data_IF_600866490233
#
_entry.id   IF_600866490233
#
_cell.length_a   1.000
_cell.length_b   1.000
_cell.length_c   1.000
_cell.angle_alpha   90.00
_cell.angle_beta   90.00
_cell.angle_gamma   90.00
#
_symmetry.space_group_name_H-M   'P 1'
#
loop_
_entity.id
_entity.type
_entity.pdbx_description
1 polymer ?
#
# COMPACT_ATOMS: atom_id res chain seq x y z
N UNK A 1 14.81 53.68 -59.87
CA UNK A 1 15.25 53.55 -58.06
C UNK A 1 13.63 53.09 -57.86
N UNK A 2 13.34 51.54 -57.58
CA UNK A 2 12.27 50.61 -56.55
C UNK A 2 12.38 49.77 -56.35
N UNK A 3 12.65 49.10 -54.77
CA UNK A 3 13.27 48.49 -54.24
C UNK A 3 12.21 47.41 -53.93
N UNK A 4 12.96 45.94 -54.39
CA UNK A 4 12.23 44.75 -53.68
C UNK A 4 12.21 44.22 -52.48
N UNK A 5 11.19 44.16 -51.68
CA UNK A 5 10.89 43.93 -50.38
C UNK A 5 10.78 42.47 -50.33
N UNK A 6 11.40 41.87 -49.53
CA UNK A 6 11.42 40.18 -49.56
C UNK A 6 10.66 39.55 -48.18
N UNK A 7 9.66 39.61 -48.17
CA UNK A 7 9.07 38.78 -46.65
C UNK A 7 9.49 37.63 -46.07
N UNK A 8 10.35 37.35 -45.32
CA UNK A 8 10.84 36.28 -44.40
C UNK A 8 9.56 36.02 -43.46
N UNK A 9 9.05 34.55 -43.54
CA UNK A 9 8.59 33.84 -42.77
C UNK A 9 8.83 33.10 -41.54
N UNK A 10 8.85 33.38 -40.17
CA UNK A 10 9.47 32.59 -39.43
C UNK A 10 8.38 31.53 -38.91
N UNK A 11 8.53 30.57 -38.82
CA UNK A 11 7.83 29.33 -38.24
C UNK A 11 8.62 29.17 -36.55
N UNK A 12 7.85 29.77 -35.78
CA UNK A 12 8.20 29.27 -34.16
C UNK A 12 7.45 27.91 -34.17
N UNK A 13 8.39 26.61 -34.13
CA UNK A 13 8.17 25.71 -33.15
C UNK A 13 7.99 25.52 -31.48
N UNK A 14 6.70 25.43 -31.24
CA UNK A 14 6.70 25.02 -29.68
C UNK A 14 6.54 24.28 -29.30
N UNK A 15 8.27 23.69 -28.74
CA UNK A 15 8.52 23.02 -28.02
C UNK A 15 7.65 22.53 -26.43
N UNK A 16 7.08 21.51 -26.40
CA UNK A 16 5.90 21.49 -25.11
C UNK A 16 6.88 20.29 -24.38
N UNK A 17 7.41 20.76 -23.31
CA UNK A 17 8.46 20.40 -22.19
C UNK A 17 6.98 19.32 -21.62
N UNK A 18 7.67 17.93 -21.29
CA UNK A 18 7.19 16.97 -20.41
C UNK A 18 6.75 17.34 -18.97
N UNK A 19 5.27 17.08 -19.08
CA UNK A 19 5.02 17.67 -17.39
C UNK A 19 5.28 17.01 -17.09
N UNK A 20 6.12 16.42 -15.66
CA UNK A 20 6.23 15.64 -14.81
C UNK A 20 4.78 14.99 -14.07
N UNK A 21 4.59 13.72 -13.97
CA UNK A 21 3.15 13.07 -13.89
C UNK A 21 3.42 13.07 -12.99
N UNK A 22 3.63 14.28 -11.61
CA UNK A 22 3.13 13.94 -9.67
C UNK A 22 1.99 13.05 -9.60
N UNK A 23 2.13 12.05 -8.53
CA UNK A 23 0.94 11.21 -8.38
C UNK A 23 0.38 12.41 -6.80
N UNK A 24 -0.86 12.46 -7.02
CA UNK A 24 -1.75 12.87 -6.36
C UNK A 24 -1.23 12.71 -4.48
N UNK A 25 -1.91 13.58 -3.98
CA UNK A 25 -1.46 13.53 -2.35
C UNK A 25 -2.77 13.36 -1.74
N UNK A 26 -2.69 12.83 -0.54
CA UNK A 26 -4.07 12.49 0.31
C UNK A 26 -3.85 12.26 1.92
N UNK A 27 -4.46 12.67 2.87
CA UNK A 27 -3.79 12.17 4.29
C UNK A 27 -4.60 10.82 4.59
N UNK A 28 -5.21 10.40 4.14
CA UNK A 28 -5.50 8.95 3.93
C UNK A 28 -6.02 7.74 3.18
N UNK A 29 -5.84 6.93 3.07
CA UNK A 29 -5.40 6.05 1.87
C UNK A 29 -6.03 4.33 2.10
N UNK A 30 -6.04 3.72 1.49
CA UNK A 30 -6.02 2.13 1.58
C UNK A 30 -4.85 1.86 0.72
N UNK A 31 -4.10 0.10 1.61
CA UNK A 31 -3.10 -0.45 0.90
C UNK A 31 -3.88 -1.51 0.55
N UNK A 32 -3.27 -1.63 -0.80
CA UNK A 32 -3.59 -2.67 -2.06
C UNK A 32 -2.31 -3.66 -2.32
N UNK A 33 -2.46 -4.60 -2.08
CA UNK A 33 -1.63 -5.70 -2.66
C UNK A 33 -1.63 -5.92 -4.49
N UNK A 34 -0.30 -6.30 -5.06
CA UNK A 34 0.25 -6.22 -5.83
C UNK A 34 1.31 -7.11 -6.06
N UNK A 35 0.69 -8.58 -6.72
CA UNK A 35 1.87 -9.28 -6.77
C UNK A 35 3.23 -9.24 -7.28
N UNK A 36 3.97 -9.44 -7.18
CA UNK A 36 5.51 -8.97 -7.84
C UNK A 36 5.85 -10.40 -7.86
N UNK A 37 6.27 -11.31 -7.17
CA UNK A 37 6.54 -12.88 -7.93
C UNK A 37 5.35 -14.01 -6.98
N UNK A 38 5.52 -14.99 -8.25
CA UNK A 38 3.98 -16.08 -7.93
C UNK A 38 5.20 -16.88 -6.60
N UNK A 39 4.37 -17.27 -6.00
CA UNK A 39 5.77 -18.54 -4.99
C UNK A 39 6.14 -18.88 -5.41
N UNK A 40 7.50 -19.79 -5.02
CA UNK A 40 8.00 -20.95 -5.49
C UNK A 40 7.07 -22.08 -5.15
N UNK A 41 7.22 -22.95 -6.08
CA UNK A 41 6.83 -24.32 -5.27
C UNK A 41 5.24 -24.74 -6.34
N UNK A 42 5.17 -26.02 -5.61
CA UNK A 42 3.94 -26.96 -6.35
C UNK A 42 2.72 -26.22 -5.18
N UNK A 43 2.69 -25.11 -4.56
CA UNK A 43 2.04 -24.86 -4.18
C UNK A 43 0.53 -23.83 -4.28
N UNK A 44 -0.41 -23.47 -4.23
CA UNK A 44 -1.43 -22.72 -4.72
C UNK A 44 -0.87 -21.32 -4.10
N UNK A 45 -1.18 -20.16 -5.01
CA UNK A 45 -0.60 -19.32 -4.36
C UNK A 45 -1.64 -18.43 -3.49
N UNK A 46 -2.05 -17.51 -2.47
CA UNK A 46 -3.37 -16.62 -2.15
C UNK A 46 -3.28 -15.86 -3.65
N UNK A 47 -4.70 -16.17 -3.98
CA UNK A 47 -4.89 -14.95 -4.69
C UNK A 47 -5.16 -13.50 -4.25
N UNK A 48 -4.61 -12.81 -3.69
CA UNK A 48 -4.63 -11.18 -3.64
C UNK A 48 -4.49 -9.91 -3.90
N UNK A 49 -4.38 -10.05 -5.79
CA UNK A 49 -4.26 -9.13 -6.58
C UNK A 49 -4.84 -8.06 -6.06
N UNK A 50 -5.13 -7.06 -5.88
CA UNK A 50 -5.52 -5.82 -6.08
C UNK A 50 -6.79 -6.09 -4.50
N UNK A 51 -6.56 -7.38 -3.91
CA UNK A 51 -7.06 -6.90 -2.23
C UNK A 51 -6.56 -6.04 -1.48
N UNK A 52 -7.21 -5.49 -0.51
CA UNK A 52 -6.63 -4.16 0.15
C UNK A 52 -6.51 -4.73 1.86
N UNK A 53 -6.18 -4.63 2.67
CA UNK A 53 -5.47 -4.42 3.64
C UNK A 53 -6.53 -4.45 4.84
N UNK A 54 -6.72 -5.02 5.42
CA UNK A 54 -7.84 -4.52 6.81
C UNK A 54 -7.18 -5.50 7.67
N UNK A 55 -8.46 -5.32 8.84
CA UNK A 55 -7.92 -6.00 10.22
C UNK A 55 -8.63 -7.25 10.30
N UNK A 56 -8.24 -8.32 11.11
CA UNK A 56 -9.20 -9.53 11.25
C UNK A 56 -8.42 -9.31 12.78
N UNK A 57 -10.02 -9.59 13.59
CA UNK A 57 -9.74 -9.16 15.54
C UNK A 57 -9.77 -10.23 15.77
N UNK A 58 -8.68 -10.48 16.64
CA UNK A 58 -8.44 -11.47 17.43
C UNK A 58 -8.70 -11.57 18.93
N UNK A 59 -9.35 -10.13 19.46
CA UNK A 59 -9.76 -9.60 20.49
C UNK A 59 -9.38 -7.75 20.78
N UNK A 60 -9.56 -7.18 21.44
CA UNK A 60 -9.51 -5.51 21.76
C UNK A 60 -7.85 -5.20 21.80
N UNK A 61 -8.07 -4.40 20.56
CA UNK A 61 -6.60 -4.02 20.18
C UNK A 61 -5.15 -5.35 19.80
N UNK A 62 -5.84 -6.53 18.98
CA UNK A 62 -5.05 -7.34 18.81
C UNK A 62 -5.78 -8.05 17.29
N UNK A 63 -5.05 -6.98 16.30
CA UNK A 63 -5.51 -7.30 14.83
C UNK A 63 -4.20 -7.67 14.40
N UNK A 64 -4.73 -8.73 13.61
CA UNK A 64 -3.82 -9.09 12.23
C UNK A 64 -3.97 -8.33 11.10
N UNK A 65 -2.89 -7.98 10.17
CA UNK A 65 -3.17 -7.61 9.17
C UNK A 65 -3.57 -8.79 8.22
N UNK A 66 -5.02 -8.17 7.61
CA UNK A 66 -5.67 -9.77 6.35
C UNK A 66 -5.67 -8.78 5.18
N UNK A 67 -5.35 -9.71 4.25
CA UNK A 67 -5.98 -9.41 2.93
C UNK A 67 -7.63 -9.49 2.96
N UNK A 68 -8.16 -8.34 2.21
CA UNK A 68 -9.96 -8.45 2.05
C UNK A 68 -9.90 -8.24 0.77
N UNK A 69 -11.28 -8.74 -0.15
CA UNK A 69 -11.67 -8.18 -0.96
C UNK A 69 -11.87 -6.44 -1.09
N UNK A 70 -11.88 -6.44 -2.82
CA UNK A 70 -11.47 -4.50 -2.99
C UNK A 70 -13.19 -4.04 -2.50
N UNK A 71 -12.60 -3.18 -1.84
CA UNK A 71 -13.79 -1.78 -1.28
C UNK A 71 -14.08 -2.40 0.25
N UNK A 72 -13.32 -3.24 0.60
CA UNK A 72 -13.52 -4.27 1.97
C UNK A 72 -12.58 -3.57 2.56
N UNK A 73 -11.23 -3.22 2.86
CA UNK A 73 -10.83 -2.54 3.41
C UNK A 73 -10.01 -1.74 4.02
N UNK A 74 -9.37 -1.56 5.01
CA UNK A 74 -9.18 -0.33 5.98
C UNK A 74 -9.02 0.63 5.35
N UNK A 75 -8.87 2.37 6.47
CA UNK A 75 -8.30 3.45 5.94
C UNK A 75 -7.27 3.57 7.19
N UNK A 76 -5.81 3.86 6.30
CA UNK A 76 -4.57 4.39 6.91
C UNK A 76 -4.24 5.67 6.69
N UNK A 77 -3.39 6.46 7.70
CA UNK A 77 -2.97 7.86 7.28
C UNK A 77 -1.52 7.18 7.93
N UNK A 78 -0.60 8.36 7.40
CA UNK A 78 0.88 8.27 7.50
C UNK A 78 1.40 9.59 8.53
N UNK A 79 1.87 9.16 9.85
CA UNK A 79 2.81 10.72 10.36
C UNK A 79 4.04 10.07 10.25
N UNK A 80 4.96 11.62 10.30
CA UNK A 80 6.21 11.98 10.34
C UNK A 80 7.14 10.51 10.50
N UNK A 81 6.90 9.20 11.26
CA UNK A 81 8.06 8.53 11.71
C UNK A 81 6.81 6.79 11.41
N UNK A 82 5.49 6.44 11.02
CA UNK A 82 5.25 5.81 10.77
C UNK A 82 3.57 5.84 9.89
N UNK A 83 3.10 4.33 9.84
CA UNK A 83 1.72 4.02 8.96
C UNK A 83 0.40 3.80 10.44
N UNK A 84 -0.19 4.82 10.83
CA UNK A 84 -1.47 4.49 11.43
C UNK A 84 -2.14 4.14 10.99
N UNK A 85 -3.25 3.27 11.85
CA UNK A 85 -4.91 2.48 11.44
C UNK A 85 -5.79 3.43 11.45
N UNK A 86 -6.47 3.61 10.96
CA UNK A 86 -7.72 4.66 11.15
C UNK A 86 -8.42 4.40 12.10
N UNK A 87 -9.14 4.91 13.42
CA UNK A 87 -9.72 4.84 14.52
C UNK A 87 -10.76 3.77 14.37
N UNK A 88 -12.06 3.84 13.13
CA UNK A 88 -12.93 2.72 12.71
C UNK A 88 -12.23 1.28 12.27
N UNK A 89 -11.03 0.98 12.18
CA UNK A 89 -10.81 -0.54 12.08
C UNK A 89 -10.76 -0.92 13.76
N UNK A 90 -10.57 -0.07 14.70
CA UNK A 90 -9.83 -0.85 15.84
C UNK A 90 -10.42 -1.13 17.09
N UNK A 91 -12.45 -1.15 16.64
CA UNK A 91 -13.85 -1.42 17.71
C UNK A 91 -13.02 -1.36 18.87
N UNK A 92 -12.54 -0.14 19.23
CA UNK A 92 -12.61 0.17 20.70
C UNK A 92 -13.82 0.82 21.23
N UNK A 93 -14.31 0.88 22.34
CA UNK A 93 -14.92 1.33 23.09
C UNK A 93 -14.27 2.11 24.05
N UNK A 94 -14.69 3.41 24.13
CA UNK A 94 -13.96 4.12 25.29
C UNK A 94 -13.24 5.28 24.63
N UNK A 95 -12.97 6.10 23.85
CA UNK A 95 -12.25 6.72 23.36
C UNK A 95 -11.32 6.83 21.83
N UNK A 96 -11.20 7.86 21.09
CA UNK A 96 -10.07 7.71 20.17
C UNK A 96 -8.64 7.14 20.28
N UNK A 97 -8.75 5.68 20.35
CA UNK A 97 -6.98 5.29 20.75
C UNK A 97 -6.22 5.16 19.67
N UNK A 98 -5.05 6.01 19.12
CA UNK A 98 -4.31 6.07 17.75
C UNK A 98 -4.15 4.15 17.43
N UNK A 99 -4.15 3.91 16.13
CA UNK A 99 -3.55 2.41 15.82
C UNK A 99 -2.66 2.93 14.94
N UNK A 100 -1.84 1.57 15.35
CA UNK A 100 -0.71 1.47 14.40
C UNK A 100 -0.34 -0.12 13.94
N UNK A 101 0.18 0.20 12.24
CA UNK A 101 0.96 -1.14 12.29
C UNK A 101 2.66 -1.41 12.74
N UNK A 102 1.93 -2.59 13.31
CA UNK A 102 3.26 -3.12 13.93
C UNK A 102 3.76 -4.05 13.11
N UNK A 103 5.35 -4.06 12.90
CA UNK A 103 5.86 -5.24 12.31
C UNK A 103 7.22 -5.75 13.55
N UNK A 104 7.49 -6.96 13.76
CA UNK A 104 8.38 -7.52 14.76
C UNK A 104 9.53 -8.37 13.51
N UNK A 105 10.64 -7.82 12.87
CA UNK A 105 11.72 -8.30 12.28
C UNK A 105 12.04 -9.20 12.78
N UNK A 106 12.36 -10.22 12.05
CA UNK A 106 13.10 -11.66 12.77
C UNK A 106 13.62 -12.72 11.88
N UNK A 107 13.67 -13.67 12.27
CA UNK A 107 14.68 -14.78 11.48
C UNK A 107 16.41 -14.24 11.24
N UNK A 108 16.86 -15.48 10.86
CA UNK A 108 18.27 -15.40 10.26
C UNK A 108 18.75 -14.31 9.12
N UNK A 109 19.73 -14.46 8.26
CA UNK A 109 20.38 -13.70 7.35
C UNK A 109 19.39 -14.18 5.76
N UNK A 110 18.70 -15.61 5.87
CA UNK A 110 18.30 -16.24 4.13
C UNK A 110 16.66 -16.64 4.99
N UNK A 111 16.35 -16.88 5.97
CA UNK A 111 15.16 -16.95 6.34
C UNK A 111 14.51 -16.34 7.26
N UNK A 112 13.40 -15.52 6.68
CA UNK A 112 12.26 -15.21 7.56
C UNK A 112 11.80 -15.64 9.00
N UNK A 113 11.70 -14.67 9.84
CA UNK A 113 10.27 -15.25 10.77
C UNK A 113 9.21 -15.38 10.33
N UNK A 114 8.42 -16.30 11.32
CA UNK A 114 6.86 -16.50 10.57
C UNK A 114 6.14 -15.60 11.84
N UNK A 115 6.51 -13.94 11.89
CA UNK A 115 5.68 -13.30 12.32
C UNK A 115 5.19 -12.10 11.44
N UNK A 116 3.79 -12.59 12.06
CA UNK A 116 2.37 -11.60 11.01
C UNK A 116 2.52 -10.00 11.23
N UNK A 117 2.19 -9.31 10.80
CA UNK A 117 2.48 -7.85 10.64
C UNK A 117 0.92 -7.27 11.77
N UNK A 118 0.62 -7.13 12.89
CA UNK A 118 -0.30 -6.35 13.22
C UNK A 118 -0.71 -5.04 13.36
N UNK A 119 -1.81 -5.03 13.55
CA UNK A 119 -2.85 -3.78 13.58
C UNK A 119 -3.39 -3.50 14.69
N UNK A 120 -2.72 -2.82 15.87
CA UNK A 120 -3.00 -2.51 17.02
C UNK A 120 -2.98 -1.58 17.66
N UNK A 121 -3.66 -1.29 18.87
CA UNK A 121 -3.97 -0.06 19.19
C UNK A 121 -2.45 0.62 20.22
N UNK A 122 -2.34 2.05 19.74
CA UNK A 122 -1.22 2.57 20.34
C UNK A 122 -0.30 3.02 19.08
N UNK A 123 1.11 3.13 19.07
CA UNK A 123 1.89 3.76 18.17
C UNK A 123 2.14 2.65 17.45
N UNK A 124 2.63 2.69 15.94
CA UNK A 124 2.75 1.52 15.28
C UNK A 124 4.55 1.71 15.15
N UNK A 125 5.06 0.88 14.50
CA UNK A 125 6.44 0.53 14.18
C UNK A 125 7.11 1.78 13.47
N UNK A 126 7.94 2.23 14.39
CA UNK A 126 8.94 3.58 13.62
C UNK A 126 9.77 3.06 12.40
N UNK A 127 9.53 4.56 11.00
CA UNK A 127 10.23 3.79 9.79
C UNK A 127 9.40 3.27 8.91
N UNK A 128 8.44 3.09 9.31
CA UNK A 128 7.03 2.63 8.55
C UNK A 128 6.69 3.66 7.48
N UNK A 129 6.62 4.07 6.30
CA UNK A 129 6.27 5.01 5.25
C UNK A 129 5.74 4.75 3.72
N UNK A 130 4.55 5.30 3.76
CA UNK A 130 4.67 5.50 2.11
C UNK A 130 5.93 6.66 1.31
N UNK A 131 6.46 5.66 0.25
CA UNK A 131 7.50 6.27 -0.28
C UNK A 131 6.71 7.79 -1.34
N UNK A 132 7.33 8.35 -2.30
CA UNK A 132 6.68 9.14 -3.42
C UNK A 132 6.69 8.62 -4.52
N UNK A 133 6.39 7.07 -4.10
CA UNK A 133 5.69 6.31 -5.51
C UNK A 133 4.20 5.89 -5.24
N UNK A 134 4.11 6.09 -4.28
CA UNK A 134 2.78 5.63 -3.23
C UNK A 134 3.25 4.11 -2.74
N UNK A 135 3.96 3.66 -2.40
CA UNK A 135 4.39 1.85 -1.70
C UNK A 135 5.13 2.31 -0.32
N UNK A 136 4.06 1.01 0.34
CA UNK A 136 4.42 0.86 1.25
C UNK A 136 6.17 0.58 1.70
N UNK A 137 6.94 0.95 2.59
CA UNK A 137 8.36 0.52 2.83
C UNK A 137 8.42 0.86 4.19
N UNK A 138 9.60 -0.60 4.48
CA UNK A 138 10.07 -0.36 5.84
C UNK A 138 11.65 -1.07 6.06
N UNK A 139 12.45 -0.49 6.19
CA UNK A 139 13.93 -0.32 6.32
C UNK A 139 14.03 -1.55 5.52
N UNK A 140 14.18 -0.83 4.24
CA UNK A 140 14.69 -1.77 2.79
C UNK A 140 14.14 -3.32 2.39
N UNK A 141 13.26 -3.82 3.16
CA UNK A 141 12.80 -5.27 3.15
C UNK A 141 11.75 -5.26 2.12
N UNK A 142 11.09 -6.27 2.76
CA UNK A 142 9.65 -6.53 1.50
C UNK A 142 9.10 -7.30 2.33
N UNK A 143 7.44 -7.27 1.54
CA UNK A 143 6.10 -7.62 1.98
C UNK A 143 5.98 -8.97 1.54
N UNK A 144 5.39 -9.71 2.12
CA UNK A 144 4.52 -11.03 1.88
C UNK A 144 3.39 -11.54 2.28
N UNK A 145 2.45 -11.76 1.37
CA UNK A 145 1.02 -12.35 1.73
C UNK A 145 0.74 -14.02 1.53
N UNK A 146 0.53 -14.49 2.94
CA UNK A 146 0.53 -15.31 3.45
C UNK A 146 -0.34 -16.23 3.69
N UNK A 147 -0.24 -17.60 3.46
CA UNK A 147 -1.36 -18.58 4.08
C UNK A 147 -1.48 -18.59 5.61
N UNK A 148 -2.88 -18.58 5.99
CA UNK A 148 -2.42 -18.68 8.08
C UNK A 148 -2.21 -19.96 8.32
N UNK A 149 -2.10 -21.00 7.92
CA UNK A 149 -1.15 -22.20 7.93
C UNK A 149 0.42 -22.18 7.97
N UNK A 150 0.68 -21.31 7.66
CA UNK A 150 2.08 -21.13 7.86
C UNK A 150 2.49 -20.35 9.40
N UNK A 151 1.58 -19.70 9.66
CA UNK A 151 2.15 -19.43 11.12
C UNK A 151 1.32 -20.15 12.35
N UNK A 152 0.13 -20.90 11.45
CA UNK A 152 -0.65 -21.49 13.07
C UNK A 152 -1.19 -23.01 11.48
N UNK A 153 -0.46 -24.07 11.67
CA UNK A 153 -0.80 -24.83 11.07
C UNK A 153 -1.69 -25.79 11.29
N UNK A 154 -2.86 -26.33 10.57
CA UNK A 154 -4.34 -26.74 10.49
C UNK A 154 -5.63 -25.60 10.66
N UNK A 155 -4.91 -24.07 10.34
CA UNK A 155 -6.00 -23.08 9.99
C UNK A 155 -5.95 -22.88 8.95
N UNK A 156 -7.29 -22.96 8.56
CA UNK A 156 -7.96 -21.62 7.49
C UNK A 156 -7.97 -20.32 7.77
N UNK A 157 -8.02 -19.44 6.88
CA UNK A 157 -8.37 -17.79 7.34
C UNK A 157 -8.32 -16.69 6.08
N UNK A 158 -7.98 -15.84 6.60
CA UNK A 158 -7.95 -14.53 5.30
C UNK A 158 -6.37 -14.54 5.07
N UNK A 159 -6.00 -14.19 4.03
CA UNK A 159 -4.11 -14.19 4.03
C UNK A 159 -4.11 -13.06 4.47
N UNK A 160 -3.04 -13.81 5.27
CA UNK A 160 -2.13 -12.86 6.15
C UNK A 160 -1.00 -11.59 5.80
N UNK A 161 -0.54 -10.85 6.20
CA UNK A 161 0.93 -9.94 5.78
C UNK A 161 1.66 -10.08 6.68
N UNK A 162 2.72 -10.59 6.18
CA UNK A 162 4.19 -10.65 6.78
C UNK A 162 5.29 -9.68 5.52
N UNK A 163 6.10 -9.45 6.62
CA UNK A 163 7.13 -8.91 6.01
C UNK A 163 8.47 -9.89 6.19
N UNK A 164 9.44 -9.56 5.10
CA UNK A 164 10.91 -10.16 5.17
C UNK A 164 11.73 -9.04 5.20
N UNK A 165 13.12 -9.32 5.98
CA UNK A 165 13.85 -7.93 5.69
C UNK A 165 14.90 -8.42 4.56
N UNK A 166 15.48 -7.49 3.91
CA UNK A 166 16.42 -7.52 2.52
C UNK A 166 17.43 -8.84 2.62
N UNK A 167 17.29 -9.50 1.29
CA UNK A 167 18.24 -10.79 1.52
C UNK A 167 17.60 -12.02 2.32
N UNK A 168 16.47 -11.72 2.68
CA UNK A 168 15.69 -13.35 3.04
C UNK A 168 14.80 -13.43 1.96
N UNK A 169 14.83 -15.05 2.04
CA UNK A 169 13.71 -15.95 0.44
C UNK A 169 12.60 -16.00 1.17
N UNK A 170 11.40 -15.91 0.68
CA UNK A 170 9.73 -15.66 0.55
C UNK A 170 9.52 -17.12 1.29
N UNK A 171 8.98 -17.15 2.19
CA UNK A 171 8.35 -18.45 3.23
C UNK A 171 7.51 -19.27 1.93
N UNK A 172 7.77 -20.78 2.30
CA UNK A 172 6.68 -21.75 1.59
C UNK A 172 4.98 -20.93 1.85
N UNK A 173 4.15 -21.38 0.94
CA UNK A 173 2.71 -20.82 1.18
C UNK A 173 2.66 -19.40 1.60
N UNK A 174 3.17 -18.48 0.72
CA UNK A 174 3.80 -16.93 0.55
C UNK A 174 3.87 -16.46 -1.04
N UNK A 175 3.42 -15.07 -1.12
CA UNK A 175 3.85 -13.80 -2.00
C UNK A 175 4.49 -12.89 -1.80
N UNK A 176 5.65 -12.79 -2.59
CA UNK A 176 5.94 -11.30 -2.54
C UNK A 176 4.93 -10.73 -3.08
N UNK A 177 4.64 -9.58 -2.19
CA UNK A 177 3.61 -8.22 -2.83
C UNK A 177 4.45 -7.11 -2.16
N UNK A 178 4.18 -6.23 -3.35
CA UNK A 178 4.17 -4.93 -3.53
C UNK A 178 2.41 -4.53 -2.72
N UNK A 179 3.12 -3.32 -1.99
CA UNK A 179 1.85 -2.70 -0.80
C UNK A 179 1.24 -1.39 -1.35
N UNK A 180 0.69 -0.77 -2.10
CA UNK A 180 0.45 0.16 -2.78
C UNK A 180 -0.75 1.31 -2.11
N UNK A 181 -0.70 2.26 -1.89
CA UNK A 181 -1.10 3.51 -1.49
C UNK A 181 -2.31 3.83 -2.61
N UNK A 182 -3.67 3.42 -2.10
CA UNK A 182 -4.71 3.77 -2.74
C UNK A 182 -5.34 4.74 -2.65
N UNK A 183 -5.39 6.33 -3.63
CA UNK A 183 -5.90 7.74 -2.61
C UNK A 183 -6.90 7.00 -2.05
N UNK A 184 -7.77 7.95 -0.71
CA UNK A 184 -9.29 8.07 -0.17
C UNK A 184 -9.35 9.21 0.22
N UNK A 185 -10.72 9.06 -0.13
CA UNK A 185 -11.04 10.45 0.69
C UNK A 185 -12.27 10.40 2.01
N UNK A 186 -11.80 9.34 2.88
CA UNK A 186 -12.42 9.15 3.89
C UNK A 186 -11.74 9.61 5.04
N UNK A 187 -12.14 10.37 5.61
CA UNK A 187 -11.64 11.11 6.74
C UNK A 187 -10.60 11.93 6.25
N UNK A 188 -10.05 13.24 8.10
CA UNK A 188 -9.17 13.51 7.94
C UNK A 188 -7.90 13.24 8.46
N UNK A 189 -7.88 11.61 8.68
CA UNK A 189 -6.57 11.39 9.31
C UNK A 189 -6.47 10.73 10.62
N UNK A 190 -5.92 10.31 11.39
CA UNK A 190 -5.67 10.36 12.63
C UNK A 190 -4.62 11.80 13.01
N UNK A 191 -4.24 11.99 14.73
CA UNK A 191 -3.63 12.53 15.01
C UNK A 191 -2.06 12.70 14.21
N UNK A 192 -1.69 14.10 13.93
CA UNK A 192 -0.36 14.10 12.92
C UNK A 192 -0.51 13.40 11.99
N UNK A 193 -1.64 13.36 10.56
CA UNK A 193 -1.52 12.76 9.62
C UNK A 193 -1.47 13.55 8.85
N UNK A 194 -0.13 13.43 7.93
CA UNK A 194 0.41 13.97 6.82
C UNK A 194 -0.17 13.52 5.10
N UNK A 195 0.20 14.43 4.25
CA UNK A 195 -0.39 13.77 2.86
C UNK A 195 1.15 13.02 1.87
N UNK A 196 0.12 12.39 1.66
CA UNK A 196 1.14 11.14 0.87
C UNK A 196 0.95 10.99 -0.56
N UNK A 197 2.08 10.45 -0.97
CA UNK A 197 2.12 10.27 -2.32
C UNK A 197 1.00 8.77 -2.38
N UNK A 198 0.03 8.34 -3.45
CA UNK A 198 -0.93 7.68 -3.43
C UNK A 198 -1.47 8.06 -5.29
N UNK A 199 -2.34 6.60 -5.14
CA UNK A 199 -2.43 6.30 -6.72
C UNK A 199 -3.86 6.41 -6.61
N UNK A 200 -4.12 6.95 -7.52
CA UNK A 200 -5.98 7.12 -7.66
C UNK A 200 -6.76 5.61 -7.40
N UNK A 201 -7.90 5.40 -6.98
CA UNK A 201 -8.75 4.49 -7.33
C UNK A 201 -8.69 4.32 -8.91
N UNK A 202 -8.78 3.52 -9.61
CA UNK A 202 -8.44 3.76 -11.71
C UNK A 202 -10.07 4.44 -11.24
N UNK A 203 -10.63 5.64 -11.90
CA UNK A 203 -12.14 5.90 -12.86
C UNK A 203 -11.54 4.93 -13.89
N UNK A 204 -12.92 3.69 -13.67
CA UNK A 204 -12.63 3.02 -15.09
C UNK A 204 -12.75 4.17 -16.08
N UNK A 205 -12.08 3.46 -17.16
CA UNK A 205 -12.09 4.81 -18.56
C UNK A 205 -12.82 4.94 -19.21
N UNK A 206 -14.05 6.25 -18.91
CA UNK A 206 -15.09 6.07 -19.70
C UNK A 206 -14.10 6.51 -20.86
N UNK A 207 -14.60 5.09 -22.02
CA UNK A 207 -14.32 5.15 -23.09
C UNK A 207 -15.19 6.08 -23.88
N UNK A 208 -14.56 7.38 -24.54
CA UNK A 208 -14.92 8.30 -24.81
C UNK A 208 -16.03 7.56 -25.85
N UNK A 209 -17.19 8.10 -25.98
CA UNK A 209 -18.20 8.14 -26.45
C UNK A 209 -18.48 8.73 -27.96
N UNK A 210 -17.68 8.12 -29.01
CA UNK A 210 -17.65 8.87 -30.10
C UNK A 210 -19.39 9.39 -30.74
N UNK A 211 -19.18 9.99 -30.73
CA UNK A 211 -20.34 10.94 -32.09
C UNK A 211 -20.18 10.25 -33.14
N UNK A 212 -21.57 9.66 -33.64
CA UNK A 212 -21.81 9.00 -34.99
C UNK A 212 -22.96 10.05 -35.19
#
# INVERSE_FOLDING_TARGET
MLSSIASLLFISAATALPTASTLPSTCTFKLVANIIEPSTGNYSLPKVQDYELSTEHSGACKNYAVFVPPGEGGSFYANRTTVGVSPELLEVSGGVIPGGMTIYPGGNTTVPSINVVELNCGYGTDGIRITSKGMLDYEGGSWMACDPSVFHPGQNGDVLLSYKKAGQRTLAHCADVEMIAKCSSAGTGGEGAQPVSCVPFNQTATKSEKDD
#
